data_IF_356076409649
#
_entry.id   IF_356076409649
#
_cell.length_a   1.000
_cell.length_b   1.000
_cell.length_c   1.000
_cell.angle_alpha   90.00
_cell.angle_beta   90.00
_cell.angle_gamma   90.00
#
_symmetry.space_group_name_H-M   'P 1'
#
loop_
_entity.id
_entity.type
_entity.pdbx_description
1 polymer ?
#
# COMPACT_ATOMS: atom_id res chain seq x y z
N UNK A 1 -14.25 -2.14 19.65
CA UNK A 1 -13.62 -1.12 19.00
C UNK A 1 -12.78 -1.00 17.85
N UNK A 2 -12.30 -2.45 18.10
CA UNK A 2 -10.73 -2.58 16.50
C UNK A 2 -11.76 -2.71 15.13
N UNK A 3 -13.04 -3.08 15.06
CA UNK A 3 -13.18 -3.54 13.93
C UNK A 3 -13.61 -2.37 13.04
N UNK A 4 -14.05 -1.03 13.68
CA UNK A 4 -14.52 0.28 13.61
C UNK A 4 -13.32 1.13 13.01
N UNK A 5 -12.21 0.82 13.09
CA UNK A 5 -11.03 1.65 12.40
C UNK A 5 -10.31 0.71 11.46
N UNK A 6 -10.22 -0.80 11.05
CA UNK A 6 -9.86 -1.21 10.27
C UNK A 6 -11.25 -0.86 8.87
N UNK A 7 -12.21 -0.69 9.55
CA UNK A 7 -13.22 -0.37 7.98
C UNK A 7 -12.58 0.86 7.57
N UNK A 8 -12.72 1.93 8.40
CA UNK A 8 -12.03 3.29 7.62
C UNK A 8 -10.93 3.14 7.50
N UNK A 9 -9.92 2.66 7.45
CA UNK A 9 -8.06 2.48 6.65
C UNK A 9 -8.35 1.91 5.18
N UNK A 10 -9.57 1.37 4.46
CA UNK A 10 -9.90 -0.11 3.69
C UNK A 10 -10.71 1.08 3.07
N UNK A 11 -12.11 1.82 3.53
CA UNK A 11 -12.82 2.79 3.03
C UNK A 11 -11.98 4.14 2.37
N UNK A 12 -10.85 4.41 3.39
CA UNK A 12 -9.96 5.30 3.25
C UNK A 12 -9.03 5.24 1.79
N UNK A 13 -8.55 4.22 1.68
CA UNK A 13 -7.94 3.61 0.60
C UNK A 13 -8.80 3.33 -0.92
N UNK A 14 -9.72 2.87 -0.86
CA UNK A 14 -10.69 2.72 -1.73
C UNK A 14 -10.62 4.56 -2.41
N UNK A 15 -11.14 5.57 -1.22
CA UNK A 15 -11.63 6.59 -2.04
C UNK A 15 -10.16 7.41 -2.47
N UNK A 16 -9.21 6.98 -2.06
CA UNK A 16 -7.78 7.20 -2.46
C UNK A 16 -7.50 6.99 -3.76
N UNK A 17 -7.93 5.38 -4.09
CA UNK A 17 -7.69 4.79 -5.16
C UNK A 17 -8.30 5.21 -5.96
N UNK A 18 -10.01 6.07 -6.38
CA UNK A 18 -10.75 6.31 -6.96
C UNK A 18 -10.77 7.58 -7.42
N UNK A 19 -9.85 8.53 -6.21
CA UNK A 19 -9.46 9.71 -6.76
C UNK A 19 -8.66 9.40 -7.90
N UNK A 20 -7.11 9.14 -7.25
CA UNK A 20 -6.14 8.43 -8.23
C UNK A 20 -6.69 7.97 -10.06
N UNK A 21 -7.71 7.24 -10.18
CA UNK A 21 -8.19 6.56 -10.87
C UNK A 21 -9.39 7.68 -11.74
N UNK A 22 -9.64 8.90 -10.80
CA UNK A 22 -10.35 9.83 -11.76
C UNK A 22 -9.61 11.02 -11.93
N UNK A 23 -8.32 11.24 -11.67
CA UNK A 23 -6.84 12.59 -11.64
C UNK A 23 -6.36 11.41 -12.70
N UNK A 24 -5.97 10.46 -12.91
CA UNK A 24 -4.90 10.14 -13.59
C UNK A 24 -3.68 10.23 -13.38
N UNK A 25 -2.93 10.50 -14.36
CA UNK A 25 -1.08 10.97 -13.92
C UNK A 25 -1.09 12.65 -13.60
N UNK A 26 -2.56 13.42 -12.99
CA UNK A 26 -2.56 14.14 -12.03
C UNK A 26 -2.50 13.97 -10.82
N UNK A 27 -2.35 12.98 -10.28
CA UNK A 27 -2.69 12.21 -8.93
C UNK A 27 -1.10 12.44 -8.31
N UNK A 28 -0.86 13.14 -7.71
CA UNK A 28 0.84 13.11 -6.65
C UNK A 28 0.46 11.67 -5.82
N UNK A 29 0.16 10.54 -6.05
CA UNK A 29 0.62 9.19 -5.55
C UNK A 29 1.29 8.21 -6.34
N UNK A 30 2.32 7.90 -5.71
CA UNK A 30 3.52 7.18 -6.29
C UNK A 30 3.06 5.64 -6.49
N UNK A 31 3.54 4.96 -8.28
CA UNK A 31 3.22 3.73 -8.16
C UNK A 31 3.36 2.77 -7.19
N UNK A 32 3.81 3.03 -5.96
CA UNK A 32 4.02 2.52 -4.85
C UNK A 32 3.06 2.11 -4.00
N UNK A 33 2.71 3.85 -3.74
CA UNK A 33 1.33 3.56 -3.12
C UNK A 33 0.24 3.27 -3.11
N UNK A 34 0.01 3.62 -4.84
CA UNK A 34 -1.28 2.89 -5.26
C UNK A 34 -1.22 1.27 -5.38
N UNK A 35 -0.15 0.88 -5.36
CA UNK A 35 0.33 -0.70 -5.08
C UNK A 35 -0.27 -0.88 -3.86
N UNK A 36 0.27 -0.18 -2.88
CA UNK A 36 0.03 -0.76 -1.19
C UNK A 36 -1.53 -0.65 -1.11
N UNK A 37 -2.17 0.31 -1.48
CA UNK A 37 -3.76 0.50 -1.21
C UNK A 37 -4.57 -0.30 -1.99
N UNK A 38 -3.82 -0.65 -3.07
CA UNK A 38 -4.65 -1.43 -3.82
C UNK A 38 -4.60 -3.07 -3.17
N UNK A 39 -3.39 -3.40 -3.01
CA UNK A 39 -2.68 -4.67 -1.77
C UNK A 39 -3.49 -4.71 -0.54
N UNK A 40 -3.91 -3.31 -0.05
CA UNK A 40 -5.07 -3.54 1.49
C UNK A 40 -6.43 -3.41 0.93
N UNK A 41 -6.38 -2.94 -0.48
CA UNK A 41 -8.22 -2.97 -0.39
C UNK A 41 -8.37 -4.13 -0.89
N UNK A 42 -7.56 -4.98 -1.86
CA UNK A 42 -7.73 -6.50 -2.03
C UNK A 42 -7.80 -7.81 -0.90
N UNK A 43 -6.67 -8.13 -0.19
CA UNK A 43 -6.58 -8.67 0.29
C UNK A 43 -6.66 -8.34 1.95
N UNK A 44 -6.70 -6.80 2.48
CA UNK A 44 -7.38 -6.56 3.75
C UNK A 44 -6.08 -6.77 4.49
N UNK A 45 -6.18 -7.06 6.08
CA UNK A 45 -5.27 -6.78 6.84
C UNK A 45 -4.28 -8.09 7.23
N UNK A 46 -5.23 -9.47 5.72
CA UNK A 46 -4.39 -10.42 6.12
C UNK A 46 -2.98 -10.69 5.54
N UNK A 47 -2.98 -9.12 4.73
CA UNK A 47 -1.19 -9.37 4.26
C UNK A 47 -0.49 -9.38 5.33
N UNK A 48 0.91 -10.38 5.59
CA UNK A 48 1.60 -10.21 6.27
C UNK A 48 2.61 -8.75 6.04
N UNK A 49 3.01 -8.40 6.75
CA UNK A 49 3.29 -6.92 7.07
C UNK A 49 4.93 -7.49 6.21
N UNK A 50 5.31 -7.09 5.04
CA UNK A 50 6.47 -6.81 4.50
C UNK A 50 7.24 -6.38 4.86
N UNK A 51 8.12 -6.55 5.99
CA UNK A 51 9.38 -6.34 6.51
C UNK A 51 10.25 -5.78 5.82
N UNK A 52 10.72 -5.00 5.69
CA UNK A 52 11.58 -4.21 4.57
C UNK A 52 13.02 -4.45 5.35
N UNK A 53 13.39 -6.35 4.92
CA UNK A 53 14.43 -6.93 5.12
C UNK A 53 15.26 -6.31 3.90
N UNK A 54 15.47 -5.38 3.95
CA UNK A 54 16.97 -4.48 2.58
C UNK A 54 17.91 -5.54 2.67
N UNK A 55 17.56 -6.26 1.38
CA UNK A 55 18.19 -7.43 0.89
C UNK A 55 20.12 -6.94 0.55
N UNK A 56 21.02 -6.74 1.81
CA UNK A 56 21.62 -6.54 1.80
C UNK A 56 22.65 -7.52 1.04
N UNK A 57 22.89 -6.97 -0.39
CA UNK A 57 24.31 -7.85 -0.98
C UNK A 57 25.56 -7.70 -0.70
N UNK A 58 25.78 -7.82 0.06
CA UNK A 58 27.06 -7.47 0.58
C UNK A 58 27.69 -8.39 -0.76
N UNK A 59 29.14 -7.96 -0.99
CA UNK A 59 29.60 -8.13 -2.13
C UNK A 59 30.67 -8.29 -1.48
N UNK A 60 31.59 -9.27 -1.45
CA UNK A 60 33.04 -9.93 -0.66
C UNK A 60 33.63 -10.31 -1.87
N UNK A 61 34.48 -8.93 -1.81
CA UNK A 61 35.90 -9.27 -2.57
C UNK A 61 37.08 -9.67 -1.47
N UNK A 62 37.29 -11.51 -1.90
CA UNK A 62 38.48 -11.74 -1.61
C UNK A 62 39.32 -12.01 -2.75
#
# INVERSE_FOLDING_TARGET
MESTMINNAVSLAKTKLERHKAMGKNSNLSIVEVAQLMDLVTFGPSIPQVTNSMLFFGYSIN
#
